data_IF_612119809273
#
_entry.id   IF_612119809273
#
_cell.length_a   1.000
_cell.length_b   1.000
_cell.length_c   1.000
_cell.angle_alpha   90.00
_cell.angle_beta   90.00
_cell.angle_gamma   90.00
#
_symmetry.space_group_name_H-M   'P 1'
#
loop_
_entity.id
_entity.type
_entity.pdbx_description
1 polymer ?
#
# COMPACT_ATOMS: atom_id res chain seq x y z
N UNK A 1 36.02 40.39 -3.46
CA UNK A 1 34.98 39.91 -4.53
C UNK A 1 34.98 38.47 -4.89
N UNK A 2 34.81 37.43 -4.25
CA UNK A 2 34.22 36.09 -5.04
C UNK A 2 32.97 35.75 -4.50
N UNK A 3 32.39 35.32 -5.20
CA UNK A 3 30.91 34.63 -4.93
C UNK A 3 30.73 33.23 -5.37
N UNK A 4 30.67 32.45 -4.25
CA UNK A 4 30.63 31.04 -4.16
C UNK A 4 29.91 30.47 -2.96
N UNK A 5 28.75 30.74 -2.53
CA UNK A 5 27.83 30.33 -1.45
C UNK A 5 26.79 29.85 -2.79
N UNK A 6 26.34 28.52 -2.36
CA UNK A 6 25.18 27.96 -2.58
C UNK A 6 25.55 26.26 -3.51
N UNK A 7 25.71 25.24 -2.19
CA UNK A 7 25.48 23.83 -3.03
C UNK A 7 24.47 23.49 -2.17
N UNK A 8 22.99 23.79 -2.07
CA UNK A 8 21.91 23.02 -1.48
C UNK A 8 21.26 21.92 -1.99
N UNK A 9 20.96 20.95 -1.17
CA UNK A 9 20.86 19.80 -1.62
C UNK A 9 20.15 19.38 -3.21
N UNK A 10 21.10 18.64 -3.69
CA UNK A 10 21.33 17.72 -4.81
C UNK A 10 21.58 16.75 -3.84
N UNK A 11 21.56 15.54 -4.04
CA UNK A 11 21.27 14.05 -4.62
C UNK A 11 22.40 13.27 -3.43
N UNK A 12 21.10 13.01 -2.41
CA UNK A 12 20.65 11.67 -1.55
C UNK A 12 20.02 10.91 -2.64
N UNK A 13 19.03 11.31 -3.35
CA UNK A 13 18.16 10.74 -4.55
C UNK A 13 18.81 9.55 -5.39
N UNK A 14 20.30 10.33 -5.83
CA UNK A 14 20.59 9.80 -6.95
C UNK A 14 21.81 8.52 -6.83
N UNK A 15 21.72 8.84 -5.85
CA UNK A 15 22.66 7.42 -5.30
C UNK A 15 22.04 6.55 -5.22
N UNK A 16 20.84 6.05 -4.94
CA UNK A 16 19.54 5.59 -4.93
C UNK A 16 19.52 4.05 -5.92
N UNK A 17 20.14 4.91 -7.22
CA UNK A 17 19.47 4.60 -8.33
C UNK A 17 20.58 3.66 -8.68
N UNK A 18 21.80 3.55 -8.58
CA UNK A 18 23.16 3.21 -8.92
C UNK A 18 23.34 1.61 -8.49
N UNK A 19 22.46 1.11 -7.14
CA UNK A 19 22.47 0.43 -5.83
C UNK A 19 22.29 -0.73 -6.30
N UNK A 20 20.67 -0.63 -7.05
CA UNK A 20 20.10 -1.43 -7.58
C UNK A 20 20.73 -2.57 -8.42
N UNK A 21 22.15 -2.17 -8.94
CA UNK A 21 22.63 -2.67 -10.60
C UNK A 21 23.46 -3.54 -10.25
N UNK A 22 23.89 -4.50 -8.90
CA UNK A 22 24.50 -5.19 -8.37
C UNK A 22 24.50 -6.31 -7.75
N UNK A 23 23.51 -5.78 -6.76
CA UNK A 23 22.74 -7.12 -5.81
C UNK A 23 21.85 -7.89 -7.16
N UNK A 24 22.08 -9.28 -6.95
CA UNK A 24 21.53 -10.70 -7.32
C UNK A 24 20.44 -10.68 -7.03
N UNK A 25 19.04 -10.05 -6.89
CA UNK A 25 17.57 -10.01 -6.83
C UNK A 25 16.98 -10.07 -8.02
N UNK A 26 16.16 -11.70 -7.75
CA UNK A 26 15.29 -12.02 -8.51
C UNK A 26 15.01 -10.54 -10.04
N UNK A 27 14.68 -11.41 -11.04
CA UNK A 27 14.15 -10.89 -12.04
C UNK A 27 12.62 -10.26 -11.70
N UNK A 28 12.02 -8.87 -11.56
CA UNK A 28 11.49 -8.19 -11.75
C UNK A 28 9.97 -8.55 -12.26
N UNK A 29 10.46 -8.98 -13.52
CA UNK A 29 9.34 -9.70 -14.20
C UNK A 29 9.15 -10.89 -13.69
N UNK A 30 9.56 -12.03 -13.04
CA UNK A 30 9.76 -13.04 -12.19
C UNK A 30 8.95 -13.40 -10.96
N UNK A 31 9.24 -11.78 -10.68
CA UNK A 31 8.54 -11.38 -8.71
C UNK A 31 6.98 -11.41 -9.43
N UNK A 32 6.55 -10.12 -10.52
CA UNK A 32 5.45 -9.50 -10.60
C UNK A 32 4.67 -11.18 -11.33
N UNK A 33 5.16 -11.83 -12.27
CA UNK A 33 4.45 -13.01 -12.62
C UNK A 33 4.09 -13.86 -11.21
N UNK A 34 4.98 -14.11 -10.64
CA UNK A 34 4.80 -15.32 -9.60
C UNK A 34 3.13 -14.17 -8.75
N UNK A 35 3.32 -12.88 -8.49
CA UNK A 35 2.45 -12.18 -7.95
C UNK A 35 0.80 -12.62 -8.52
N UNK A 36 1.16 -12.03 -9.79
CA UNK A 36 0.16 -12.10 -10.43
C UNK A 36 -0.50 -14.16 -10.69
N UNK A 37 0.38 -14.83 -10.77
CA UNK A 37 0.02 -16.35 -10.77
C UNK A 37 -0.57 -16.66 -8.94
N UNK A 38 -0.03 -16.32 -7.94
CA UNK A 38 -0.50 -16.43 -6.85
C UNK A 38 -1.59 -15.48 -6.85
N UNK A 39 -2.07 -14.29 -7.05
CA UNK A 39 -3.38 -13.86 -6.91
C UNK A 39 -4.38 -13.77 -8.05
N UNK A 40 -4.39 -14.66 -9.26
CA UNK A 40 -4.68 -14.92 -10.25
C UNK A 40 -5.44 -16.55 -10.57
N UNK A 41 -4.86 -17.56 -8.99
CA UNK A 41 -5.19 -18.67 -9.07
C UNK A 41 -7.46 -18.67 -8.71
N UNK A 42 -8.00 -18.45 -9.41
CA UNK A 42 -9.41 -18.43 -8.84
C UNK A 42 -10.04 -19.78 -7.99
N UNK A 43 -9.10 -20.86 -7.88
CA UNK A 43 -9.07 -21.99 -6.89
C UNK A 43 -8.67 -21.63 -5.67
N UNK A 44 -8.27 -20.77 -5.43
CA UNK A 44 -7.44 -19.96 -3.90
C UNK A 44 -8.09 -19.03 -3.56
N UNK A 45 -8.54 -18.97 -1.84
CA UNK A 45 -9.25 -18.25 -1.54
C UNK A 45 -8.14 -17.20 -0.84
N UNK A 46 -8.29 -15.46 -1.29
CA UNK A 46 -7.63 -14.56 -0.89
C UNK A 46 -7.99 -13.84 0.21
N UNK A 47 -6.90 -13.40 1.10
CA UNK A 47 -7.16 -12.85 2.22
C UNK A 47 -6.26 -11.71 2.42
N UNK A 48 -6.89 -10.44 2.37
CA UNK A 48 -6.65 -9.37 2.73
C UNK A 48 -6.66 -9.02 4.39
N UNK A 49 -5.45 -8.45 4.74
CA UNK A 49 -5.18 -7.75 5.98
C UNK A 49 -5.09 -6.48 6.31
N UNK A 50 -6.26 -5.67 6.99
CA UNK A 50 -5.76 -4.63 7.16
C UNK A 50 -4.68 -4.03 8.03
N UNK A 51 -4.22 -2.84 8.43
CA UNK A 51 -3.16 -2.54 9.07
C UNK A 51 -2.89 -3.41 10.81
N UNK A 52 -1.87 -4.10 10.43
CA UNK A 52 -1.33 -5.07 11.63
C UNK A 52 -0.99 -4.43 12.97
N UNK A 53 0.32 -3.09 12.66
CA UNK A 53 0.88 -2.47 13.65
C UNK A 53 1.71 -2.83 14.86
N UNK A 54 2.34 -4.55 14.43
CA UNK A 54 3.19 -5.52 15.35
C UNK A 54 2.28 -5.60 16.63
N UNK A 55 0.55 -6.01 16.40
CA UNK A 55 -0.41 -6.66 17.17
C UNK A 55 -0.74 -8.16 16.89
N UNK A 56 0.64 -8.63 17.33
CA UNK A 56 0.68 -10.26 17.21
C UNK A 56 -0.35 -10.81 17.85
N UNK A 57 -1.08 -10.94 18.71
CA UNK A 57 -2.28 -11.59 19.32
C UNK A 57 -3.39 -10.93 18.38
N UNK A 58 -3.90 -10.38 18.51
CA UNK A 58 -4.76 -10.07 16.95
C UNK A 58 -4.65 -10.80 15.98
N UNK A 59 -3.29 -10.48 15.64
CA UNK A 59 -2.65 -11.08 14.04
C UNK A 59 -3.15 -12.85 14.45
N UNK A 60 -2.60 -13.66 15.04
CA UNK A 60 -2.75 -14.95 14.85
C UNK A 60 -4.35 -15.30 15.62
N UNK A 61 -4.85 -14.31 16.01
CA UNK A 61 -6.76 -14.60 16.54
C UNK A 61 -7.75 -14.64 15.05
N UNK A 62 -7.08 -13.89 14.25
CA UNK A 62 -7.92 -13.70 13.06
C UNK A 62 -7.34 -14.51 12.17
N UNK A 63 -6.07 -14.96 11.98
CA UNK A 63 -5.90 -16.30 11.28
C UNK A 63 -6.50 -17.77 11.77
N UNK A 64 -6.46 -18.07 12.93
CA UNK A 64 -7.08 -18.95 13.53
C UNK A 64 -8.92 -18.68 13.35
N UNK A 65 -9.51 -17.53 13.20
CA UNK A 65 -11.31 -17.26 12.97
C UNK A 65 -11.21 -17.46 11.48
N UNK A 66 -9.77 -17.19 10.65
CA UNK A 66 -10.44 -17.29 9.26
C UNK A 66 -9.80 -19.30 9.01
N UNK A 67 -9.14 -19.95 9.55
CA UNK A 67 -8.72 -21.04 9.27
C UNK A 67 -8.08 -20.98 8.30
N UNK A 68 -6.91 -20.10 8.71
CA UNK A 68 -5.74 -20.05 7.33
C UNK A 68 -5.14 -20.89 6.77
N UNK A 69 -5.11 -21.07 5.96
CA UNK A 69 -3.53 -22.85 5.58
C UNK A 69 -3.17 -22.17 4.53
N UNK A 70 -1.69 -21.92 4.30
CA UNK A 70 -0.85 -21.42 3.47
C UNK A 70 -0.36 -22.16 2.26
N UNK A 71 -1.05 -23.68 2.23
CA UNK A 71 -1.22 -24.14 1.18
C UNK A 71 -2.32 -24.20 0.00
N UNK A 72 -3.28 -23.71 0.60
CA UNK A 72 -4.61 -23.18 -0.06
C UNK A 72 -4.84 -21.91 -0.20
N UNK A 73 -4.75 -20.88 0.85
CA UNK A 73 -4.79 -19.55 0.87
C UNK A 73 -3.74 -18.75 0.40
N UNK A 74 -4.40 -17.66 -0.06
CA UNK A 74 -3.02 -16.77 -0.23
C UNK A 74 -3.09 -15.38 0.69
N UNK A 75 -2.32 -15.57 1.25
CA UNK A 75 -2.67 -13.93 2.44
C UNK A 75 -1.27 -12.37 1.64
N UNK A 76 -2.52 -11.46 2.15
CA UNK A 76 -1.59 -10.19 1.57
C UNK A 76 -1.86 -9.45 2.43
N UNK A 77 -1.54 -8.31 2.51
CA UNK A 77 -1.66 -7.26 3.64
C UNK A 77 -1.47 -5.62 2.81
N UNK A 78 -2.09 -4.69 3.20
CA UNK A 78 -2.25 -3.54 2.77
C UNK A 78 -1.07 -2.46 3.33
N UNK A 79 -0.41 -2.63 3.92
CA UNK A 79 1.25 -2.60 4.55
C UNK A 79 0.89 -2.00 5.97
N UNK A 80 1.65 -1.07 6.84
CA UNK A 80 1.46 -0.59 8.20
C UNK A 80 1.10 -2.01 9.19
N UNK A 81 2.30 -3.13 8.72
CA UNK A 81 2.55 -3.74 9.56
C UNK A 81 3.29 -4.32 10.85
N UNK A 82 4.21 -3.20 11.59
CA UNK A 82 4.99 -3.03 12.33
C UNK A 82 4.56 -1.78 13.03
N UNK A 83 5.23 -1.36 13.98
CA UNK A 83 5.55 -0.30 14.74
C UNK A 83 4.09 -0.40 15.45
N UNK A 84 4.22 0.94 16.31
CA UNK A 84 2.83 1.55 17.69
C UNK A 84 2.12 0.30 18.39
N UNK A 85 2.30 -0.84 17.91
CA UNK A 85 2.23 -2.08 18.52
C UNK A 85 3.41 -2.09 19.78
N UNK A 86 3.56 -3.42 20.60
CA UNK A 86 4.71 -4.03 21.20
C UNK A 86 5.89 -4.19 20.06
N UNK A 87 7.03 -4.00 20.63
CA UNK A 87 8.15 -4.22 20.12
C UNK A 87 8.44 -6.05 19.26
N UNK A 88 8.13 -6.76 20.58
CA UNK A 88 7.91 -7.98 20.52
C UNK A 88 7.08 -8.41 19.30
N UNK A 89 5.87 -7.91 19.82
CA UNK A 89 4.71 -7.91 18.28
C UNK A 89 5.30 -7.41 17.00
N UNK A 90 5.70 -6.19 16.72
CA UNK A 90 6.35 -6.67 15.83
C UNK A 90 7.50 -6.79 14.68
N UNK A 91 8.40 -7.70 15.74
CA UNK A 91 9.54 -8.28 15.24
C UNK A 91 8.58 -9.54 15.21
N UNK A 92 7.64 -10.31 15.49
CA UNK A 92 7.36 -11.69 15.56
C UNK A 92 6.12 -11.37 14.00
N UNK A 93 5.43 -10.50 13.76
CA UNK A 93 4.62 -9.60 12.67
C UNK A 93 5.90 -10.02 11.77
N UNK A 94 6.39 -8.80 11.44
CA UNK A 94 7.69 -9.03 10.49
C UNK A 94 8.41 -10.58 10.21
N UNK A 95 8.52 -10.90 10.81
CA UNK A 95 9.55 -12.88 11.24
C UNK A 95 8.11 -13.87 10.45
N UNK A 96 7.11 -13.50 10.59
CA UNK A 96 5.94 -14.46 10.35
C UNK A 96 5.59 -14.02 8.36
N UNK A 97 5.88 -12.46 8.71
CA UNK A 97 5.32 -12.02 6.59
C UNK A 97 7.15 -12.49 6.17
N UNK A 98 8.15 -12.20 6.65
CA UNK A 98 9.46 -12.73 5.76
C UNK A 98 9.54 -14.43 5.54
N UNK A 99 9.38 -14.95 6.57
CA UNK A 99 9.21 -16.37 6.49
C UNK A 99 8.73 -17.25 5.95
N UNK A 100 7.08 -16.62 5.81
CA UNK A 100 6.01 -17.58 4.66
C UNK A 100 6.04 -16.46 3.45
N UNK A 101 6.65 -15.76 3.23
CA UNK A 101 6.91 -15.02 1.92
C UNK A 101 5.20 -14.41 1.50
N UNK A 102 4.62 -13.86 2.68
CA UNK A 102 3.44 -13.42 2.59
C UNK A 102 3.99 -11.63 1.51
N UNK A 103 2.54 -11.75 0.17
CA UNK A 103 2.86 -10.31 -0.33
C UNK A 103 2.13 -9.37 0.81
N UNK A 104 1.88 -7.87 0.29
CA UNK A 104 1.37 -6.97 0.43
C UNK A 104 1.87 -5.61 -0.04
N UNK A 105 1.39 -4.55 0.05
CA UNK A 105 1.98 -3.30 -0.27
C UNK A 105 2.91 -2.78 1.37
N UNK A 106 3.69 -1.60 0.95
CA UNK A 106 4.50 -0.93 1.80
C UNK A 106 3.73 0.13 2.64
N UNK A 107 3.13 0.25 3.97
CA UNK A 107 2.69 1.26 4.78
C UNK A 107 3.74 2.57 4.88
N UNK A 108 3.21 3.29 5.11
CA UNK A 108 4.05 4.66 6.04
C UNK A 108 5.09 4.47 6.56
N UNK A 109 4.41 3.49 7.85
CA UNK A 109 5.22 3.36 9.26
C UNK A 109 6.56 2.20 8.78
N UNK A 110 6.32 1.10 7.44
CA UNK A 110 7.09 0.33 6.84
C UNK A 110 8.27 0.94 6.27
N UNK A 111 7.69 2.20 5.74
CA UNK A 111 8.79 2.72 4.85
C UNK A 111 9.70 3.49 5.83
N UNK A 112 9.08 4.39 6.99
CA UNK A 112 9.96 4.82 7.65
C UNK A 112 11.02 4.00 8.01
N UNK A 113 10.58 2.68 8.86
CA UNK A 113 11.74 1.85 9.65
C UNK A 113 12.81 1.25 8.32
N UNK A 114 12.67 1.19 6.85
CA UNK A 114 13.42 0.99 6.18
C UNK A 114 14.04 2.34 5.82
N UNK A 115 13.90 3.32 5.79
CA UNK A 115 14.36 4.37 6.48
C UNK A 115 15.39 4.38 7.43
N UNK A 116 15.10 4.05 8.49
CA UNK A 116 15.88 4.24 9.33
C UNK A 116 17.32 3.06 9.71
N UNK A 117 16.86 2.16 8.77
CA UNK A 117 17.65 0.30 9.14
C UNK A 117 18.71 1.37 7.65
N UNK A 118 18.53 1.83 6.58
CA UNK A 118 19.30 2.45 5.28
C UNK A 118 20.15 3.29 6.62
N UNK A 119 19.62 4.39 7.15
CA UNK A 119 20.40 5.05 8.08
C UNK A 119 21.30 4.72 9.32
N UNK A 120 21.18 3.55 9.45
CA UNK A 120 21.98 2.30 10.31
C UNK A 120 23.09 1.80 9.88
N UNK A 121 22.98 1.89 8.27
CA UNK A 121 23.48 0.84 7.83
C UNK A 121 24.88 2.00 6.76
N UNK A 122 24.22 3.10 6.66
CA UNK A 122 24.86 4.31 6.15
C UNK A 122 25.94 4.82 7.29
N UNK A 123 25.63 5.14 8.22
CA UNK A 123 26.67 5.58 9.97
C UNK A 123 27.74 4.50 10.14
N UNK A 124 27.17 3.08 9.96
CA UNK A 124 28.74 2.31 9.86
C UNK A 124 29.69 2.80 8.95
N UNK A 125 28.99 3.17 7.91
CA UNK A 125 30.59 3.38 6.93
C UNK A 125 31.46 4.66 7.06
N UNK A 126 31.38 5.34 8.11
CA UNK A 126 31.41 6.62 8.84
C UNK A 126 32.55 6.07 9.80
N UNK A 127 34.02 6.50 9.38
CA UNK A 127 34.95 6.20 10.91
C UNK A 127 34.53 7.04 11.71
N UNK A 128 34.64 6.06 13.10
CA UNK A 128 34.15 6.11 14.14
C UNK A 128 32.37 5.80 14.59
N UNK A 129 31.82 5.97 12.90
CA UNK A 129 30.20 5.65 13.19
C UNK A 129 30.03 4.58 13.66
N UNK A 130 30.21 3.23 13.41
CA UNK A 130 29.86 2.29 13.94
C UNK A 130 30.44 2.14 15.22
N UNK A 131 31.41 2.54 16.15
CA UNK A 131 31.97 2.79 17.25
C UNK A 131 30.84 3.81 18.56
N UNK A 132 30.61 4.96 17.29
CA UNK A 132 29.47 5.94 18.09
C UNK A 132 28.10 4.88 18.42
N UNK A 133 27.32 4.48 17.62
CA UNK A 133 26.72 3.55 17.36
C UNK A 133 26.45 2.58 18.54
N UNK A 134 27.30 1.41 18.47
CA UNK A 134 27.40 0.49 19.57
C UNK A 134 27.74 0.94 20.88
N UNK A 135 28.45 2.38 21.30
CA UNK A 135 28.75 2.56 22.52
C UNK A 135 26.89 3.78 22.78
N UNK A 136 26.82 4.15 22.18
CA UNK A 136 25.15 4.76 22.36
C UNK A 136 24.27 4.35 22.91
N UNK A 137 24.05 2.41 21.80
CA UNK A 137 23.44 1.29 21.62
C UNK A 137 23.41 1.19 23.64
N UNK A 138 24.64 0.75 23.92
CA UNK A 138 24.81 -0.32 25.25
C UNK A 138 25.01 1.03 25.91
N UNK A 139 24.78 2.04 26.01
CA UNK A 139 24.68 2.84 27.06
C UNK A 139 22.91 3.21 27.24
N UNK A 140 22.71 3.20 26.26
CA UNK A 140 20.96 3.34 26.09
C UNK A 140 20.28 2.00 26.74
N UNK A 141 21.23 0.71 26.48
CA UNK A 141 20.19 -0.73 26.77
C UNK A 141 20.49 -0.35 28.41
N UNK A 142 21.23 0.26 28.94
CA UNK A 142 22.40 0.08 30.64
C UNK A 142 21.43 0.83 30.94
N UNK A 143 20.86 1.77 30.40
CA UNK A 143 19.97 2.99 31.24
C UNK A 143 18.55 3.09 31.51
N UNK A 144 17.87 1.44 30.77
CA UNK A 144 16.24 1.20 30.66
C UNK A 144 15.39 2.31 30.71
N UNK A 145 15.60 3.57 30.05
CA UNK A 145 15.09 4.65 30.38
C UNK A 145 13.18 4.82 30.13
N UNK A 146 12.55 5.29 30.89
CA UNK A 146 11.40 5.33 30.88
C UNK A 146 10.98 5.86 29.33
N UNK A 147 11.37 7.07 29.23
CA UNK A 147 11.31 7.74 27.64
C UNK A 147 12.82 7.64 27.05
N UNK A 148 12.72 6.12 26.10
CA UNK A 148 13.47 6.69 25.16
C UNK A 148 14.36 7.70 24.10
N UNK A 149 13.39 8.04 23.99
CA UNK A 149 13.04 9.27 22.99
C UNK A 149 14.01 10.74 23.51
N UNK A 150 13.48 10.71 24.74
CA UNK A 150 13.87 12.00 25.53
C UNK A 150 15.04 11.90 25.89
N UNK A 151 15.54 10.31 26.72
CA UNK A 151 17.00 10.15 26.85
C UNK A 151 17.88 10.42 26.02
N UNK A 152 17.58 9.71 24.83
CA UNK A 152 18.46 9.88 24.03
C UNK A 152 18.64 11.38 22.81
N UNK A 153 18.07 12.40 23.25
CA UNK A 153 18.41 13.84 22.84
C UNK A 153 18.90 14.01 24.00
N UNK A 154 18.83 14.16 25.16
CA UNK A 154 19.66 14.83 26.16
C UNK A 154 21.26 14.07 26.29
N UNK A 155 20.93 12.80 25.56
CA UNK A 155 22.69 12.21 25.87
C UNK A 155 23.35 12.36 24.80
N UNK A 156 23.20 12.87 23.75
CA UNK A 156 23.31 13.30 22.49
C UNK A 156 23.98 14.61 22.75
N UNK A 157 23.08 15.20 23.56
CA UNK A 157 23.07 17.27 23.82
C UNK A 157 24.28 17.17 24.76
N UNK A 158 24.41 16.19 25.89
CA UNK A 158 25.26 16.37 27.00
C UNK A 158 26.64 15.55 26.31
N UNK A 159 26.97 14.33 25.69
CA UNK A 159 27.99 14.59 24.91
C UNK A 159 28.29 15.12 23.84
N UNK A 160 27.73 15.95 23.02
CA UNK A 160 28.19 16.87 22.15
C UNK A 160 28.56 16.17 21.38
N UNK A 161 27.96 15.16 21.08
CA UNK A 161 28.22 14.45 20.03
C UNK A 161 28.07 15.06 18.14
N UNK A 162 29.12 14.98 17.74
CA UNK A 162 28.92 15.29 16.31
C UNK A 162 28.31 14.77 15.30
N UNK A 163 28.28 13.36 16.15
CA UNK A 163 26.84 12.54 15.09
C UNK A 163 25.44 12.99 14.85
N UNK A 164 24.84 13.68 16.02
CA UNK A 164 23.61 14.28 16.26
C UNK A 164 23.59 15.04 14.68
N UNK A 165 24.51 15.85 13.73
CA UNK A 165 24.58 16.46 12.56
C UNK A 165 24.16 15.70 11.78
N UNK A 166 24.01 14.04 11.55
CA UNK A 166 24.12 13.43 10.45
C UNK A 166 22.28 12.82 11.06
N UNK A 167 21.83 12.90 11.74
CA UNK A 167 20.42 12.52 12.37
C UNK A 167 18.97 13.71 11.64
N UNK A 168 18.52 12.93 10.54
CA UNK A 168 17.75 13.53 9.69
C UNK A 168 16.51 14.48 10.23
N UNK A 169 16.45 15.91 10.00
CA UNK A 169 15.31 17.03 10.57
C UNK A 169 14.08 15.63 11.04
N UNK A 170 13.47 16.40 12.54
CA UNK A 170 12.21 15.81 12.90
C UNK A 170 12.80 14.43 12.98
N UNK A 171 13.79 13.51 13.03
CA UNK A 171 13.94 11.82 13.37
C UNK A 171 14.24 11.61 14.73
N UNK A 172 13.30 10.71 15.34
CA UNK A 172 14.00 10.64 16.38
C UNK A 172 14.91 9.01 16.71
N UNK A 173 16.10 9.20 17.32
CA UNK A 173 16.40 7.98 17.02
C UNK A 173 15.80 7.49 18.81
N UNK A 174 15.95 6.12 18.77
CA UNK A 174 15.47 5.10 19.87
C UNK A 174 13.84 5.19 20.25
N UNK A 175 13.11 5.44 18.87
CA UNK A 175 11.97 5.75 18.48
C UNK A 175 11.33 4.30 18.52
N UNK A 176 10.30 3.85 18.05
CA UNK A 176 9.76 2.37 17.87
C UNK A 176 10.45 2.26 16.33
N UNK A 177 10.27 3.15 15.61
CA UNK A 177 10.73 2.48 14.20
C UNK A 177 12.35 1.98 14.66
N UNK A 178 12.62 3.23 15.03
CA UNK A 178 13.80 2.48 15.23
C UNK A 178 14.52 1.56 15.93
N UNK A 179 14.26 1.43 16.63
CA UNK A 179 13.98 0.15 17.70
C UNK A 179 13.83 -1.25 16.54
N UNK A 180 12.66 -0.96 16.03
CA UNK A 180 12.24 -2.12 15.16
C UNK A 180 13.43 -2.49 14.01
N UNK A 181 14.23 -1.20 13.41
CA UNK A 181 14.72 -0.70 12.21
C UNK A 181 16.24 -1.44 12.62
N UNK A 182 16.74 -1.45 14.30
CA UNK A 182 18.15 -2.04 14.93
C UNK A 182 17.87 -3.63 14.97
N UNK A 183 16.82 -3.83 15.09
CA UNK A 183 16.60 -4.95 15.76
C UNK A 183 16.49 -6.40 14.79
N UNK A 184 15.59 -5.61 13.22
CA UNK A 184 15.71 -6.63 12.05
C UNK A 184 16.63 -7.20 11.54
N UNK A 185 16.63 -8.29 11.43
CA UNK A 185 17.90 -9.28 10.32
C UNK A 185 17.69 -8.57 9.00
N UNK A 186 18.79 -8.95 8.00
CA UNK A 186 18.56 -9.05 6.74
C UNK A 186 17.57 -9.17 5.54
N UNK A 187 17.25 -10.52 6.01
CA UNK A 187 16.23 -10.91 5.16
C UNK A 187 14.87 -10.34 5.33
N UNK A 188 14.61 -10.16 6.84
CA UNK A 188 13.52 -8.80 7.09
C UNK A 188 12.90 -7.60 6.23
N UNK A 189 14.53 -7.03 6.31
CA UNK A 189 14.86 -5.65 5.79
C UNK A 189 14.79 -5.97 4.11
N UNK A 190 15.08 -7.04 3.96
CA UNK A 190 14.77 -7.68 2.07
C UNK A 190 13.79 -7.70 1.74
N UNK A 191 12.80 -8.17 2.77
CA UNK A 191 11.22 -8.44 2.87
C UNK A 191 10.61 -7.10 2.43
N UNK A 192 11.05 -6.26 3.21
CA UNK A 192 10.08 -4.95 3.54
C UNK A 192 10.92 -4.42 1.85
N UNK A 193 11.89 -3.96 1.34
CA UNK A 193 12.21 -3.50 0.52
C UNK A 193 11.24 -4.33 -0.83
N UNK A 194 11.30 -5.09 -1.13
CA UNK A 194 10.50 -6.19 -1.91
C UNK A 194 9.20 -5.54 -2.53
N UNK A 195 8.43 -5.29 -1.20
CA UNK A 195 7.31 -4.76 -1.42
C UNK A 195 7.10 -3.53 -2.28
N UNK A 196 6.14 -3.26 -3.25
CA UNK A 196 5.50 -2.20 -3.92
C UNK A 196 4.78 -1.68 -3.24
N UNK A 197 4.71 0.02 -3.69
CA UNK A 197 3.73 0.54 -3.26
C UNK A 197 2.49 0.70 -3.40
N UNK A 198 2.13 -0.12 -4.76
CA UNK A 198 0.57 -0.37 -5.37
C UNK A 198 0.75 -1.98 -5.78
N UNK A 199 -0.48 -2.65 -5.69
CA UNK A 199 -0.20 -4.06 -6.39
C UNK A 199 -1.45 -3.92 -7.34
N UNK A 200 -1.41 -5.15 -8.26
CA UNK A 200 -2.17 -4.69 -9.53
C UNK A 200 -3.20 -5.80 -9.59
N UNK A 201 -4.48 -6.56 -9.48
CA UNK A 201 -4.85 -7.64 -9.36
C UNK A 201 -5.89 -7.22 -10.92
N UNK A 202 -5.08 -8.05 -11.84
CA UNK A 202 -6.54 -7.50 -13.00
C UNK A 202 -7.60 -8.82 -13.23
N UNK A 203 -7.61 -9.57 -12.80
CA UNK A 203 -8.62 -10.56 -12.80
C UNK A 203 -9.76 -10.59 -11.37
N UNK A 204 -9.70 -9.61 -10.55
CA UNK A 204 -10.39 -8.76 -9.54
C UNK A 204 -10.64 -7.47 -9.60
N UNK A 205 -10.19 -6.84 -11.13
CA UNK A 205 -10.56 -5.45 -11.63
C UNK A 205 -10.08 -4.51 -10.29
N UNK A 206 -8.62 -4.92 -9.92
CA UNK A 206 -8.37 -4.39 -8.11
C UNK A 206 -6.99 -3.50 -7.92
N UNK A 207 -6.56 -2.73 -7.67
CA UNK A 207 -5.49 -1.95 -6.74
C UNK A 207 -5.83 -2.46 -5.71
N UNK A 208 -4.63 -2.61 -4.77
CA UNK A 208 -4.33 -2.48 -3.16
C UNK A 208 -2.82 -1.64 -3.06
N UNK A 209 -3.57 -0.39 -2.30
CA UNK A 209 -1.96 0.36 -2.06
C UNK A 209 -2.67 0.87 -0.46
N UNK A 210 -1.38 1.25 0.29
CA UNK A 210 -1.97 1.79 1.58
C UNK A 210 -2.65 2.49 1.91
N UNK A 211 -2.40 4.11 1.50
CA UNK A 211 -3.16 5.37 1.73
C UNK A 211 -4.04 5.28 0.24
N UNK A 212 -4.25 4.32 -0.38
CA UNK A 212 -5.46 4.48 -1.80
C UNK A 212 -3.98 4.69 -2.72
N UNK A 213 -5.57 5.50 -3.91
CA UNK A 213 -5.05 5.75 -5.55
C UNK A 213 -5.91 6.84 -5.65
N UNK A 214 -5.75 7.53 -6.86
CA UNK A 214 -6.52 8.55 -7.04
C UNK A 214 -7.19 8.09 -8.48
N UNK A 215 -8.45 8.79 -8.67
CA UNK A 215 -9.34 8.18 -10.18
C UNK A 215 -8.51 9.19 -11.53
N UNK A 216 -8.60 10.29 -10.85
CA UNK A 216 -8.15 11.12 -11.59
C UNK A 216 -7.48 12.58 -11.11
N UNK A 217 -6.41 13.08 -11.79
CA UNK A 217 -5.62 14.15 -11.73
C UNK A 217 -6.68 15.34 -11.20
N UNK A 218 -6.38 15.86 -9.86
CA UNK A 218 -7.43 16.97 -9.33
C UNK A 218 -7.57 18.18 -10.24
N UNK A 219 -6.27 18.37 -10.75
CA UNK A 219 -6.52 20.02 -11.35
C UNK A 219 -7.34 19.94 -12.62
N UNK A 220 -7.79 18.73 -13.31
CA UNK A 220 -8.82 18.61 -14.16
C UNK A 220 -10.06 18.21 -13.48
N UNK A 221 -11.19 18.28 -14.40
CA UNK A 221 -12.38 17.80 -14.31
C UNK A 221 -12.50 15.97 -14.80
N UNK A 222 -13.61 15.62 -13.86
CA UNK A 222 -13.40 13.61 -14.63
C UNK A 222 -13.52 13.45 -16.05
N UNK A 223 -14.27 14.05 -16.55
CA UNK A 223 -14.39 14.06 -18.08
C UNK A 223 -13.65 14.83 -19.10
N UNK A 224 -12.34 15.56 -18.15
CA UNK A 224 -11.32 15.89 -19.48
C UNK A 224 -10.53 15.05 -20.14
N UNK A 225 -10.27 14.92 -21.17
CA UNK A 225 -9.22 14.48 -22.27
C UNK A 225 -7.68 14.05 -21.51
N UNK A 226 -7.77 14.42 -20.58
CA UNK A 226 -6.13 14.17 -20.27
C UNK A 226 -6.61 13.17 -19.32
N UNK A 227 -7.47 12.50 -18.68
CA UNK A 227 -7.97 12.14 -17.53
C UNK A 227 -8.10 10.26 -17.78
N UNK A 228 -7.37 9.59 -17.44
CA UNK A 228 -7.63 7.91 -18.11
C UNK A 228 -8.69 7.53 -18.07
N UNK A 229 -10.03 7.71 -17.40
CA UNK A 229 -11.13 7.41 -17.21
C UNK A 229 -11.79 8.06 -18.11
N UNK A 230 -11.51 9.18 -18.69
CA UNK A 230 -12.21 9.81 -19.72
C UNK A 230 -11.72 9.36 -21.26
N UNK A 231 -10.86 8.59 -21.29
CA UNK A 231 -10.73 7.79 -22.39
C UNK A 231 -10.82 6.60 -22.90
N UNK A 232 -10.87 5.91 -24.05
CA UNK A 232 -11.01 5.18 -24.34
C UNK A 232 -9.23 4.59 -24.17
N UNK A 233 -8.58 3.37 -23.80
CA UNK A 233 -6.92 3.09 -23.93
C UNK A 233 -6.46 2.65 -25.00
N UNK A 234 -5.53 3.62 -25.89
CA UNK A 234 -5.12 2.90 -27.28
C UNK A 234 -4.46 1.57 -26.83
N UNK A 235 -4.77 0.61 -27.89
CA UNK A 235 -3.97 -0.46 -27.86
C UNK A 235 -2.19 -1.29 -28.52
N UNK A 236 -1.45 -1.38 -28.35
CA UNK A 236 -0.10 -0.90 -28.66
C UNK A 236 0.24 -1.71 -30.16
N UNK A 237 0.96 -0.83 -30.79
CA UNK A 237 1.48 -0.95 -32.20
C UNK A 237 1.95 -2.66 -32.72
N UNK A 238 2.29 -3.32 -31.75
CA UNK A 238 2.84 -4.89 -31.63
C UNK A 238 1.95 -5.57 -31.58
N UNK A 239 0.48 -4.96 -31.47
CA UNK A 239 -0.78 -6.11 -32.06
C UNK A 239 -1.52 -6.03 -33.28
N UNK A 240 -1.07 -4.86 -33.80
CA UNK A 240 -1.86 -4.36 -35.14
C UNK A 240 -1.76 -5.26 -36.48
N UNK A 241 -0.84 -6.24 -36.56
CA UNK A 241 -0.63 -7.29 -37.76
C UNK A 241 -1.81 -8.25 -37.60
N UNK A 242 -2.36 -8.18 -35.92
CA UNK A 242 -3.08 -9.66 -35.98
C UNK A 242 -4.54 -9.27 -35.60
N UNK A 243 -4.59 -8.19 -36.19
CA UNK A 243 -6.24 -7.31 -35.89
C UNK A 243 -7.21 -7.57 -37.34
N UNK A 244 -7.66 -8.07 -37.92
CA UNK A 244 -8.64 -8.48 -38.99
C UNK A 244 -9.25 -9.14 -37.98
N UNK A 245 -8.99 -10.50 -37.16
CA UNK A 245 -9.66 -10.99 -36.01
C UNK A 245 -10.26 -10.80 -35.07
N UNK A 246 -9.57 -9.79 -34.52
CA UNK A 246 -9.71 -9.13 -32.97
C UNK A 246 -11.04 -7.97 -33.03
N UNK A 247 -11.32 -7.64 -33.92
CA UNK A 247 -12.78 -7.12 -34.44
C UNK A 247 -14.32 -8.23 -34.35
N UNK A 248 -13.49 -9.32 -34.67
CA UNK A 248 -14.71 -10.57 -34.94
C UNK A 248 -14.63 -11.58 -33.28
N UNK A 249 -13.75 -11.06 -31.90
CA UNK A 249 -14.04 -11.68 -30.82
C UNK A 249 -14.27 -10.88 -29.82
N UNK A 250 -15.39 -9.93 -29.29
CA UNK A 250 -15.36 -9.28 -28.07
C UNK A 250 -14.95 -9.98 -26.81
N UNK A 251 -14.82 -10.90 -26.60
CA UNK A 251 -14.68 -11.65 -25.13
C UNK A 251 -12.74 -11.46 -24.87
N UNK A 252 -11.96 -11.41 -26.14
CA UNK A 252 -10.73 -11.09 -25.77
C UNK A 252 -10.47 -9.64 -25.93
N UNK A 253 -11.15 -8.51 -26.28
CA UNK A 253 -10.40 -7.20 -26.07
C UNK A 253 -10.85 -6.92 -24.92
N UNK A 254 -12.09 -6.57 -24.32
CA UNK A 254 -12.65 -6.40 -22.86
C UNK A 254 -11.52 -6.08 -21.75
N UNK A 255 -10.74 -7.30 -21.35
CA UNK A 255 -9.65 -7.73 -20.46
C UNK A 255 -8.70 -6.99 -20.86
N UNK A 256 -8.36 -6.85 -21.84
CA UNK A 256 -7.09 -6.33 -22.40
C UNK A 256 -7.09 -4.48 -22.02
N UNK A 257 -8.87 -4.09 -22.50
CA UNK A 257 -8.72 -2.29 -22.70
C UNK A 257 -8.82 -2.38 -20.75
N UNK A 258 -9.50 -3.00 -20.42
CA UNK A 258 -9.73 -2.44 -18.76
C UNK A 258 -8.16 -2.57 -17.97
N UNK A 259 -7.47 -3.54 -18.62
CA UNK A 259 -5.99 -3.62 -17.50
C UNK A 259 -5.09 -2.74 -17.89
N UNK A 260 -4.95 -1.86 -19.69
CA UNK A 260 -4.52 -1.05 -19.71
C UNK A 260 -4.93 0.27 -19.11
N UNK A 261 -6.54 0.67 -19.12
CA UNK A 261 -6.88 1.40 -18.09
C UNK A 261 -6.86 1.60 -16.47
N UNK A 262 -6.74 0.21 -16.06
CA UNK A 262 -5.96 0.29 -14.65
C UNK A 262 -4.31 0.59 -15.01
N UNK A 263 -3.70 0.37 -15.84
CA UNK A 263 -2.39 0.94 -15.71
C UNK A 263 -2.50 2.34 -15.69
N UNK A 264 -3.47 2.74 -16.75
CA UNK A 264 -3.25 4.27 -17.07
C UNK A 264 -3.37 5.20 -15.78
N UNK A 265 -4.44 4.37 -14.71
CA UNK A 265 -4.45 5.18 -13.30
C UNK A 265 -3.11 5.62 -12.92
N UNK A 266 -2.43 4.46 -12.98
CA UNK A 266 -1.06 4.45 -11.91
C UNK A 266 0.02 5.18 -12.58
N UNK A 267 -0.12 5.49 -14.30
CA UNK A 267 0.94 5.77 -14.78
C UNK A 267 1.08 7.02 -15.32
N UNK A 268 -0.77 8.08 -15.76
CA UNK A 268 -1.31 9.04 -16.72
C UNK A 268 -1.95 10.30 -14.75
N UNK A 269 -2.03 9.54 -14.02
CA UNK A 269 -2.26 10.25 -12.75
C UNK A 269 -1.06 10.69 -11.85
N UNK A 270 -0.58 12.09 -12.13
CA UNK A 270 0.97 12.08 -11.89
C UNK A 270 0.88 11.77 -9.99
N UNK A 271 -0.12 11.78 -9.21
CA UNK A 271 -0.18 11.93 -7.92
C UNK A 271 0.18 10.51 -7.62
N UNK A 272 -0.25 9.58 -8.26
CA UNK A 272 -0.34 8.06 -8.04
C UNK A 272 1.26 7.55 -8.23
N UNK A 273 2.11 8.20 -8.88
CA UNK A 273 3.28 8.29 -8.86
C UNK A 273 4.27 8.67 -7.74
N UNK A 274 3.95 9.64 -7.02
CA UNK A 274 4.04 10.11 -6.06
C UNK A 274 3.72 9.47 -4.68
N UNK A 275 5.54 8.13 -4.54
CA UNK A 275 5.23 7.47 -2.94
C UNK A 275 4.91 8.03 -1.89
N UNK A 276 5.22 9.26 -1.69
CA UNK A 276 4.06 10.39 -0.26
C UNK A 276 3.05 10.14 -0.27
N UNK A 277 2.52 10.19 -1.58
CA UNK A 277 0.65 10.55 -1.90
C UNK A 277 0.34 8.83 -1.55
N UNK A 278 0.67 7.64 -2.04
CA UNK A 278 0.47 6.45 -1.96
C UNK A 278 0.71 5.48 -0.67
N UNK A 279 1.23 6.66 0.33
CA UNK A 279 1.42 6.18 1.82
C UNK A 279 0.96 6.85 2.73
N UNK A 280 0.63 8.33 2.11
CA UNK A 280 -0.22 9.10 3.04
C UNK A 280 -0.99 9.97 3.13
N UNK A 281 -1.75 9.83 1.58
CA UNK A 281 -3.12 10.42 1.38
C UNK A 281 -4.34 10.50 2.26
N UNK A 282 -5.05 10.66 2.73
CA UNK A 282 -6.20 11.00 3.03
C UNK A 282 -7.68 12.01 2.59
N UNK A 283 -6.84 12.69 1.98
CA UNK A 283 -8.16 13.91 1.24
C UNK A 283 -7.35 14.11 -0.26
N UNK A 284 -7.98 15.72 -0.61
CA UNK A 284 -7.59 16.62 -1.35
C UNK A 284 -8.48 17.82 -1.33
N UNK A 285 -7.75 18.82 -1.07
CA UNK A 285 -7.68 20.36 -0.48
C UNK A 285 -8.56 20.87 -1.97
N UNK A 286 -9.10 22.32 -1.86
CA UNK A 286 -9.85 22.72 -2.66
C UNK A 286 -9.16 23.53 -3.90
N UNK A 287 -7.59 23.51 -2.99
CA UNK A 287 -6.70 24.36 -4.09
C UNK A 287 -6.05 23.17 -5.01
N UNK A 288 -6.25 21.70 -4.76
CA UNK A 288 -5.93 20.82 -5.22
C UNK A 288 -4.39 20.06 -5.13
N UNK A 289 -4.38 20.08 -3.65
CA UNK A 289 -3.02 19.89 -2.84
C UNK A 289 -3.40 18.55 -2.28
N UNK A 290 -2.85 17.12 -2.03
CA UNK A 290 -2.92 16.32 -1.73
C UNK A 290 -2.55 16.37 -0.15
N UNK A 291 -3.66 15.95 0.97
CA UNK A 291 -3.30 15.51 2.37
C UNK A 291 -3.51 14.81 2.91
N UNK A 292 -2.37 14.60 4.01
CA UNK A 292 -2.67 13.46 5.06
C UNK A 292 -3.27 13.76 6.08
N UNK A 293 -3.73 15.21 6.47
CA UNK A 293 -4.63 15.24 7.50
C UNK A 293 -6.47 15.02 7.31
N UNK A 294 -6.61 15.34 8.08
CA UNK A 294 -8.54 14.80 7.82
C UNK A 294 -9.35 16.01 7.57
N UNK A 295 -8.85 16.65 6.56
CA UNK A 295 -9.41 17.78 5.69
C UNK A 295 -9.63 17.35 4.12
N UNK A 296 -10.10 18.43 3.15
CA UNK A 296 -10.43 18.54 2.25
C UNK A 296 -11.68 17.15 2.07
N UNK A 297 -11.77 17.27 0.78
CA UNK A 297 -12.34 15.73 0.28
C UNK A 297 -11.67 14.09 0.18
N UNK A 298 -12.52 13.87 0.81
CA UNK A 298 -11.81 12.42 1.14
C UNK A 298 -11.67 11.30 -0.46
N UNK A 299 -10.08 10.71 -0.58
CA UNK A 299 -9.99 10.54 -2.05
C UNK A 299 -11.07 8.94 -1.78
N UNK A 300 -11.30 8.59 -1.23
CA UNK A 300 -12.02 7.17 -1.77
C UNK A 300 -13.39 8.06 -1.74
N UNK A 301 -14.09 8.82 -1.19
CA UNK A 301 -15.24 9.41 -1.88
C UNK A 301 -15.04 9.83 -3.29
N UNK A 302 -14.17 10.72 -3.92
CA UNK A 302 -14.17 10.83 -5.24
C UNK A 302 -13.72 9.79 -6.11
N UNK A 303 -12.84 8.54 -5.20
CA UNK A 303 -12.96 7.45 -6.51
C UNK A 303 -14.51 6.96 -6.04
N UNK A 304 -15.08 6.84 -5.35
CA UNK A 304 -16.55 5.64 -5.74
C UNK A 304 -17.57 6.86 -6.70
N UNK A 305 -17.40 8.06 -6.41
CA UNK A 305 -18.12 8.96 -7.61
C UNK A 305 -17.74 8.99 -9.13
N UNK A 306 -16.51 9.04 -9.39
CA UNK A 306 -15.85 8.63 -10.48
C UNK A 306 -16.28 7.21 -11.02
N UNK A 307 -15.82 6.12 -10.34
CA UNK A 307 -16.75 4.62 -10.59
C UNK A 307 -17.72 4.81 -10.75
N UNK A 308 -19.09 5.27 -10.36
CA UNK A 308 -20.44 5.70 -10.73
C UNK A 308 -20.27 5.95 -11.87
N UNK A 309 -19.48 6.88 -12.47
CA UNK A 309 -19.16 7.23 -13.81
C UNK A 309 -19.04 6.18 -15.00
N UNK A 310 -18.63 5.18 -14.74
CA UNK A 310 -18.02 4.36 -15.62
C UNK A 310 -19.18 3.81 -16.46
N UNK A 311 -19.49 3.48 -17.44
CA UNK A 311 -20.45 3.22 -18.42
C UNK A 311 -19.90 1.84 -19.26
N UNK A 312 -18.65 2.27 -19.51
CA UNK A 312 -18.38 0.74 -20.28
C UNK A 312 -17.38 1.67 -21.90
N UNK A 313 -16.92 1.08 -22.44
CA UNK A 313 -16.29 1.27 -23.42
C UNK A 313 -16.89 1.40 -25.06
N UNK A 314 -18.09 1.30 -25.01
CA UNK A 314 -18.85 1.81 -26.15
C UNK A 314 -20.55 1.49 -26.04
N UNK A 315 -21.28 1.82 -26.98
CA UNK A 315 -22.63 2.26 -27.44
C UNK A 315 -22.96 3.23 -27.71
N UNK A 316 -24.24 3.77 -27.96
CA UNK A 316 -24.81 4.81 -28.51
C UNK A 316 -25.14 6.06 -26.89
N UNK A 317 -25.48 5.38 -25.98
CA UNK A 317 -25.57 5.87 -24.72
C UNK A 317 -24.51 6.09 -24.14
N UNK A 318 -23.37 5.36 -24.41
CA UNK A 318 -22.21 6.41 -23.80
C UNK A 318 -21.61 7.69 -24.75
N UNK A 319 -21.87 7.29 -25.97
CA UNK A 319 -21.14 8.50 -27.04
C UNK A 319 -22.08 9.44 -26.63
N UNK A 320 -23.44 9.54 -26.62
CA UNK A 320 -24.36 11.32 -25.88
C UNK A 320 -24.21 11.21 -24.61
N UNK A 321 -23.72 10.21 -23.55
CA UNK A 321 -23.27 10.86 -22.35
C UNK A 321 -22.45 11.26 -21.85
N UNK A 322 -20.94 10.66 -22.61
CA UNK A 322 -20.02 11.72 -23.19
C UNK A 322 -19.99 13.43 -23.35
N UNK A 323 -21.17 13.73 -24.07
CA UNK A 323 -21.09 14.55 -24.63
C UNK A 323 -21.46 15.57 -23.92
N UNK A 324 -22.69 15.11 -22.61
CA UNK A 324 -23.21 15.62 -21.53
C UNK A 324 -22.05 15.95 -20.71
N UNK A 325 -21.00 14.88 -20.43
CA UNK A 325 -20.37 14.83 -19.21
C UNK A 325 -20.73 13.89 -18.28
N UNK A 326 -21.71 12.66 -18.14
CA UNK A 326 -22.97 12.08 -17.41
C UNK A 326 -22.27 10.96 -17.07
N UNK A 327 -21.35 10.59 -18.38
CA UNK A 327 -20.69 9.30 -18.47
C UNK A 327 -19.02 9.12 -18.79
N UNK A 328 -18.27 8.25 -18.47
CA UNK A 328 -17.18 8.37 -18.39
C UNK A 328 -17.11 6.75 -19.36
N UNK A 329 -16.01 6.91 -20.19
CA UNK A 329 -16.10 5.22 -21.30
C UNK A 329 -15.06 4.62 -20.32
N UNK A 330 -15.25 3.99 -19.36
CA UNK A 330 -14.19 3.37 -18.66
C UNK A 330 -15.15 2.21 -18.16
N UNK A 331 -14.32 1.27 -17.31
CA UNK A 331 -15.12 0.07 -16.40
C UNK A 331 -14.46 0.62 -14.92
N UNK A 332 -15.65 0.15 -14.38
CA UNK A 332 -14.60 0.68 -12.44
C UNK A 332 -13.73 -0.11 -12.42
N UNK A 333 -13.22 -0.28 -10.84
CA UNK A 333 -12.11 -0.52 -10.32
C UNK A 333 -12.31 -0.43 -8.72
N UNK A 334 -11.66 -1.33 -8.20
CA UNK A 334 -11.88 -1.73 -6.47
C UNK A 334 -10.65 -1.21 -5.75
N UNK A 335 -10.62 -0.06 -5.62
CA UNK A 335 -9.18 0.27 -4.37
C UNK A 335 -9.36 -0.88 -2.80
N UNK A 336 -8.90 -1.66 -2.41
CA UNK A 336 -8.45 -1.61 -1.11
C UNK A 336 -7.19 -1.39 -0.61
N UNK A 337 -7.59 -0.87 0.92
CA UNK A 337 -6.50 0.39 1.56
C UNK A 337 -6.43 -0.27 2.95
N UNK A 338 -5.32 0.84 3.60
CA UNK A 338 -5.61 0.44 4.86
C UNK A 338 -5.41 2.36 5.72
N UNK A 339 -4.58 2.39 6.66
CA UNK A 339 -3.62 4.02 6.61
C UNK A 339 -4.41 5.13 7.40
N UNK A 340 -6.27 4.40 7.25
CA UNK A 340 -7.18 5.87 7.47
C UNK A 340 -8.59 5.12 9.08
N UNK A 341 -7.33 4.54 9.95
CA UNK A 341 -7.89 4.17 11.06
C UNK A 341 -8.79 4.88 11.63
N UNK A 342 -8.97 6.18 11.54
CA UNK A 342 -9.79 7.48 11.96
C UNK A 342 -11.28 7.53 11.38
N UNK A 343 -11.25 6.72 10.23
CA UNK A 343 -12.76 6.41 9.74
C UNK A 343 -13.20 5.08 9.93
N UNK A 344 -12.50 4.05 10.89
CA UNK A 344 -12.58 2.79 10.97
C UNK A 344 -12.39 1.81 10.08
N UNK A 345 -13.52 0.66 9.73
CA UNK A 345 -13.81 -0.12 8.76
C UNK A 345 -14.56 0.85 7.55
N UNK A 346 -13.98 1.31 6.49
CA UNK A 346 -14.92 2.16 5.75
C UNK A 346 -15.35 1.07 4.08
N UNK A 347 -15.91 0.30 4.11
CA UNK A 347 -16.48 -0.25 2.93
C UNK A 347 -17.55 0.15 2.12
N UNK A 348 -17.37 0.57 0.97
CA UNK A 348 -17.68 1.27 -0.25
C UNK A 348 -17.92 0.40 -1.05
N UNK A 349 -18.74 0.28 -2.26
CA UNK A 349 -18.67 -0.31 -2.94
C UNK A 349 -17.78 -0.47 -4.51
N UNK A 350 -16.80 0.64 -4.31
CA UNK A 350 -15.53 0.43 -5.40
C UNK A 350 -14.15 0.71 -4.30
N UNK A 351 -14.61 0.54 -2.87
CA UNK A 351 -13.44 1.15 -2.57
C UNK A 351 -13.40 -0.07 -0.64
N UNK A 352 -12.55 -0.29 -0.41
CA UNK A 352 -12.35 -0.97 0.74
C UNK A 352 -11.18 -0.83 1.86
N UNK A 353 -11.57 -0.01 2.55
CA UNK A 353 -10.86 0.26 3.80
C UNK A 353 -11.16 -0.38 4.99
N UNK A 354 -9.53 -1.10 5.01
CA UNK A 354 -9.50 -2.27 6.11
C UNK A 354 -8.63 -1.67 7.55
N UNK A 355 -8.25 -0.63 7.49
CA UNK A 355 -7.96 -0.35 9.03
C UNK A 355 -8.70 0.36 9.38
N UNK A 356 -9.61 -0.87 10.84
CA UNK A 356 -10.66 -0.78 12.05
C UNK A 356 -9.45 -0.20 13.21
N UNK A 357 -8.35 0.44 13.00
CA UNK A 357 -8.17 1.08 14.32
C UNK A 357 -7.65 -0.24 15.80
N UNK A 358 -6.86 -1.45 15.02
CA UNK A 358 -6.57 -2.45 15.72
C UNK A 358 -5.99 -1.82 17.62
N UNK A 359 -5.14 -1.22 17.29
CA UNK A 359 -3.68 0.11 18.17
C UNK A 359 -4.36 0.66 19.45
N UNK A 360 -5.76 1.17 19.01
CA UNK A 360 -6.44 1.84 19.33
C UNK A 360 -7.76 1.21 20.03
N UNK A 361 -7.50 0.02 20.76
CA UNK A 361 -8.41 -0.75 21.24
C UNK A 361 -9.54 -0.97 20.27
N UNK A 362 -9.59 -1.07 18.77
CA UNK A 362 -10.18 -1.24 17.80
C UNK A 362 -10.60 -2.56 17.19
N UNK A 363 -10.75 -2.99 15.96
CA UNK A 363 -10.52 -4.12 15.52
C UNK A 363 -9.46 -4.32 14.25
N UNK A 364 -8.76 -5.76 14.14
CA UNK A 364 -8.29 -6.40 13.11
C UNK A 364 -8.80 -6.76 11.80
N UNK A 365 -9.26 -6.38 10.44
CA UNK A 365 -9.91 -6.66 9.66
C UNK A 365 -9.52 -7.35 8.53
N UNK A 366 -9.99 -8.29 8.20
CA UNK A 366 -9.45 -8.69 6.53
C UNK A 366 -10.47 -8.44 5.47
N UNK A 367 -10.19 -8.75 4.79
CA UNK A 367 -11.11 -8.92 3.16
C UNK A 367 -10.98 -10.24 2.88
N UNK A 368 -11.86 -11.48 2.62
CA UNK A 368 -11.74 -12.54 2.14
C UNK A 368 -12.39 -12.50 0.58
N UNK A 369 -11.39 -12.63 -0.26
CA UNK A 369 -12.39 -13.24 -1.68
C UNK A 369 -12.06 -14.64 -1.75
N UNK A 370 -13.55 -15.36 -1.78
CA UNK A 370 -13.60 -16.81 -2.63
C UNK A 370 -14.50 -16.98 -3.90
N UNK A 371 -13.60 -17.90 -4.76
CA UNK A 371 -14.84 -18.31 -5.61
C UNK A 371 -15.92 -18.68 -5.96
N UNK A 372 -16.17 -20.08 -4.46
CA UNK A 372 -17.13 -20.79 -3.85
C UNK A 372 -18.51 -19.96 -2.96
N UNK A 373 -18.40 -18.82 -3.16
CA UNK A 373 -19.26 -17.95 -2.62
C UNK A 373 -20.84 -18.14 -2.96
N UNK A 374 -20.85 -18.92 -3.95
CA UNK A 374 -22.05 -19.51 -4.59
C UNK A 374 -23.04 -20.18 -3.16
N UNK A 375 -22.42 -20.44 -2.12
CA UNK A 375 -23.39 -21.96 -2.49
C UNK A 375 -22.99 -21.95 -0.17
N UNK A 376 -22.72 -20.84 0.11
CA UNK A 376 -21.97 -20.69 1.41
C UNK A 376 -23.47 -20.71 2.54
N UNK A 377 -24.31 -21.90 2.93
CA UNK A 377 -25.30 -21.56 4.11
C UNK A 377 -25.47 -21.48 5.02
N UNK A 378 -25.03 -20.33 5.52
CA UNK A 378 -24.43 -20.21 6.87
C UNK A 378 -25.34 -19.60 8.48
N UNK A 379 -26.32 -20.15 8.15
CA UNK A 379 -27.18 -19.78 9.82
C UNK A 379 -27.21 -18.42 10.48
N UNK A 380 -26.26 -17.25 10.19
CA UNK A 380 -26.50 -16.22 10.76
C UNK A 380 -27.66 -15.55 10.45
N UNK A 381 -28.01 -14.18 10.77
CA UNK A 381 -29.58 -13.29 11.16
C UNK A 381 -29.19 -12.64 9.45
N UNK A 382 -29.88 -12.62 8.70
CA UNK A 382 -29.92 -12.18 7.44
C UNK A 382 -29.28 -10.43 7.04
N UNK A 383 -29.95 -9.31 8.30
CA UNK A 383 -28.93 -8.16 8.26
C UNK A 383 -27.54 -8.38 8.49
N UNK A 384 -26.91 -9.35 9.28
CA UNK A 384 -25.48 -9.57 9.52
C UNK A 384 -24.94 -9.63 7.74
N UNK A 385 -25.36 -10.50 7.52
CA UNK A 385 -24.98 -10.98 6.14
C UNK A 385 -24.58 -9.61 5.28
N UNK A 386 -25.76 -8.96 5.19
CA UNK A 386 -25.92 -7.67 3.93
C UNK A 386 -24.59 -6.89 4.43
N UNK A 387 -24.20 -6.41 5.12
CA UNK A 387 -23.03 -5.88 6.23
C UNK A 387 -21.85 -5.74 5.27
N UNK A 388 -21.67 -7.37 4.92
CA UNK A 388 -20.12 -7.82 4.90
C UNK A 388 -19.99 -8.77 3.95
N UNK A 389 -21.32 -8.67 2.25
CA UNK A 389 -21.11 -9.28 1.06
C UNK A 389 -20.82 -8.49 0.35
N UNK A 390 -19.88 -8.01 -0.33
CA UNK A 390 -18.97 -6.95 -1.85
C UNK A 390 -19.01 -7.79 -2.59
N UNK A 391 -19.94 -7.12 -3.79
CA UNK A 391 -19.28 -8.25 -5.26
C UNK A 391 -18.36 -7.84 -5.74
N UNK A 392 -17.43 -8.69 -5.69
CA UNK A 392 -15.89 -8.23 -6.23
C UNK A 392 -15.35 -8.97 -7.62
N UNK A 393 -14.90 -8.43 -8.16
CA UNK A 393 -15.03 -8.41 -10.00
C UNK A 393 -15.84 -8.90 -10.77
N UNK A 394 -15.55 -9.45 -11.69
CA UNK A 394 -16.32 -10.61 -12.49
C UNK A 394 -17.91 -11.13 -12.14
N UNK A 395 -17.59 -11.47 -10.98
CA UNK A 395 -18.62 -12.42 -10.35
C UNK A 395 -18.18 -12.95 -8.96
N UNK A 396 -17.01 -13.18 -8.45
CA UNK A 396 -16.46 -13.04 -7.00
C UNK A 396 -17.38 -12.33 -5.54
N UNK A 397 -17.78 -12.81 -4.65
CA UNK A 397 -18.06 -11.52 -3.35
C UNK A 397 -17.00 -11.69 -2.74
N UNK A 398 -16.80 -10.94 -1.93
CA UNK A 398 -15.54 -10.26 -0.73
C UNK A 398 -16.34 -10.69 0.48
N UNK A 399 -16.48 -11.10 1.42
CA UNK A 399 -16.11 -11.04 2.71
C UNK A 399 -15.36 -10.41 3.76
N UNK A 400 -15.91 -9.31 4.98
CA UNK A 400 -15.13 -8.96 5.91
C UNK A 400 -15.07 -9.68 7.05
N UNK A 401 -13.95 -9.86 7.61
CA UNK A 401 -13.80 -11.01 8.76
C UNK A 401 -12.67 -9.99 9.92
N UNK A 402 -13.33 -9.87 10.92
CA UNK A 402 -12.31 -9.43 12.11
C UNK A 402 -12.53 -9.86 13.85
N UNK A 403 -11.49 -9.43 14.03
CA UNK A 403 -11.36 -9.82 15.92
C UNK A 403 -10.96 -8.82 16.76
N UNK A 404 -11.58 -8.63 17.67
CA UNK A 404 -11.21 -7.87 18.94
C UNK A 404 -9.67 -7.54 19.32
N UNK A 405 -9.48 -6.13 19.03
CA UNK A 405 -7.78 -6.03 19.06
C UNK A 405 -7.56 -5.49 21.21
N UNK A 406 -8.62 -5.46 21.98
CA UNK A 406 -8.53 -5.69 23.46
C UNK A 406 -7.77 -6.58 24.00
#
# INVERSE_FOLDING_TARGET
>A
MSPLRHIGAFSILAFFCLYFLFAGLADPRDAWRRLTTQTHDPHRRVIILGDIHGMNEPFNALLEKLSYNPRSDVLIHVGDIIAKGSHQGSMAVLSFMASNNVTGVRGNHDQKIIEWKSWLAWMEQFDGGALWLRDFHAAADAAEPDDPEEWAAHHIKRTRSKWSKRIPEGWKILSDHYRVARAMSEKEYQYLLSLPLVLHVPSAHTLIAHAGVLPSDPRYKPYHRRQPLARIPSLPRAFDADYSDLQATPDKTLPLLRRLQEAALLSDVPQNRDPWVTLNMRGILDDNTITRAKDGEPWAERWNAEMEMCGGFGGERIHRAQRSGDALPCYPATVVYGHAASRGLDVKRWSVGLDSGCVKNGRLSALVLDSKSSSASSSAPVEARKKYDIPFGEGGRGRVVDVSCE
#
